data_IF_357409680689
#
_entry.id   IF_357409680689
#
_cell.length_a   1.000
_cell.length_b   1.000
_cell.length_c   1.000
_cell.angle_alpha   90.00
_cell.angle_beta   90.00
_cell.angle_gamma   90.00
#
_symmetry.space_group_name_H-M   'P 1'
#
loop_
_entity.id
_entity.type
_entity.pdbx_description
1 polymer ?
#
# COMPACT_ATOMS: atom_id res chain seq x y z
N UNK A 1 23.45 3.24 -21.31
CA UNK A 1 22.26 4.19 -20.97
C UNK A 1 21.69 3.54 -21.53
N UNK A 2 20.74 2.74 -21.24
CA UNK A 2 19.79 1.80 -21.56
C UNK A 2 18.72 1.62 -20.54
N UNK A 3 19.03 1.09 -19.82
CA UNK A 3 18.43 0.42 -18.77
C UNK A 3 17.70 1.18 -17.79
N UNK A 4 18.43 2.38 -16.91
CA UNK A 4 18.09 3.39 -16.03
C UNK A 4 16.25 3.57 -16.74
N UNK A 5 16.08 3.64 -18.42
CA UNK A 5 14.86 4.35 -18.88
C UNK A 5 13.99 2.64 -19.01
N UNK A 6 14.13 1.56 -18.67
CA UNK A 6 13.71 0.39 -18.63
C UNK A 6 13.00 0.37 -17.29
N UNK A 7 14.00 0.84 -16.41
CA UNK A 7 13.34 0.88 -14.65
C UNK A 7 12.76 1.99 -14.34
N UNK A 8 12.81 2.51 -14.55
CA UNK A 8 11.88 3.71 -14.84
C UNK A 8 10.28 3.98 -15.29
N UNK A 9 10.85 2.71 -16.67
CA UNK A 9 9.06 2.40 -16.87
C UNK A 9 8.23 1.67 -16.06
N UNK A 10 9.28 0.35 -15.54
CA UNK A 10 8.79 -0.72 -14.58
C UNK A 10 8.44 -0.13 -13.71
N UNK A 11 8.63 0.54 -12.75
CA UNK A 11 8.06 1.29 -11.81
C UNK A 11 6.95 2.33 -12.42
N UNK A 12 6.97 2.87 -13.27
CA UNK A 12 5.56 3.45 -13.53
C UNK A 12 4.35 2.56 -13.93
N UNK A 13 4.82 1.47 -14.23
CA UNK A 13 3.76 -0.06 -14.78
C UNK A 13 3.36 -0.31 -13.14
N UNK A 14 4.10 -0.55 -12.10
CA UNK A 14 4.05 -1.15 -10.89
C UNK A 14 2.88 -0.05 -9.83
N UNK A 15 3.13 0.95 -10.49
CA UNK A 15 2.60 2.11 -9.50
C UNK A 15 1.07 2.29 -10.08
N UNK A 16 0.79 2.18 -11.90
CA UNK A 16 -0.41 2.23 -12.07
C UNK A 16 -1.49 0.77 -11.42
N UNK A 17 -0.58 -0.49 -11.76
CA UNK A 17 -0.91 -1.86 -11.08
C UNK A 17 -1.92 -1.75 -10.12
N UNK A 18 -0.83 -0.98 -9.17
CA UNK A 18 -1.16 -0.89 -7.64
C UNK A 18 -2.95 0.24 -7.17
N UNK A 19 -2.65 1.45 -8.28
CA UNK A 19 -3.31 2.32 -8.28
C UNK A 19 -4.72 1.64 -8.59
N UNK A 20 -4.87 -0.18 -9.45
CA UNK A 20 -5.95 -0.30 -9.91
C UNK A 20 -6.32 -1.77 -8.49
N UNK A 21 -5.12 -2.03 -7.40
CA UNK A 21 -5.62 -2.64 -6.66
C UNK A 21 -6.73 -2.42 -5.76
N UNK A 22 -8.04 -3.24 -5.75
CA UNK A 22 -8.89 -2.69 -4.35
C UNK A 22 -8.51 -2.99 -3.39
N UNK A 23 -7.48 -3.94 -2.73
CA UNK A 23 -6.96 -3.75 -1.66
C UNK A 23 -5.83 -4.48 -1.60
N UNK A 24 -5.23 -3.37 -0.30
CA UNK A 24 -3.79 -3.32 -0.12
C UNK A 24 -3.41 -3.92 1.16
N UNK A 25 -2.00 -4.45 1.27
CA UNK A 25 -1.31 -4.79 2.25
C UNK A 25 -0.84 -3.70 2.23
N UNK A 26 0.08 -3.86 4.42
CA UNK A 26 0.55 -2.77 4.79
C UNK A 26 1.63 -1.94 3.88
N UNK A 27 2.51 -3.14 3.26
CA UNK A 27 3.83 -2.68 2.16
C UNK A 27 3.23 -1.51 1.31
N UNK A 28 1.72 -2.15 0.69
CA UNK A 28 1.37 -1.22 -0.34
C UNK A 28 0.67 -0.54 -0.21
N UNK A 29 0.15 -0.39 1.20
CA UNK A 29 -0.62 1.02 1.73
C UNK A 29 0.61 2.03 2.15
N UNK A 30 1.82 1.62 2.32
CA UNK A 30 2.58 2.30 2.94
C UNK A 30 3.19 3.24 1.32
N UNK A 31 3.31 2.38 0.37
CA UNK A 31 3.79 2.75 -1.24
C UNK A 31 3.13 3.48 -1.34
N UNK A 32 1.40 3.59 -1.18
CA UNK A 32 0.41 4.30 -2.08
C UNK A 32 0.43 5.51 -1.39
N UNK A 33 0.54 5.32 0.42
CA UNK A 33 0.11 6.70 0.80
C UNK A 33 1.33 7.66 1.20
N UNK A 34 2.68 7.14 1.04
CA UNK A 34 3.77 7.87 1.49
C UNK A 34 3.98 7.31 2.65
N UNK A 35 2.60 6.85 3.42
CA UNK A 35 3.21 6.74 5.24
C UNK A 35 3.97 6.09 5.96
N UNK A 36 4.62 6.11 6.62
CA UNK A 36 5.32 4.94 7.78
C UNK A 36 4.54 3.97 8.38
N UNK A 37 5.06 2.11 7.86
CA UNK A 37 4.41 1.84 8.28
C UNK A 37 4.06 1.38 10.20
N UNK A 38 5.00 1.88 10.43
CA UNK A 38 5.09 2.69 12.08
C UNK A 38 3.53 3.42 12.13
N UNK A 39 3.47 4.27 11.75
CA UNK A 39 2.47 5.49 11.89
C UNK A 39 0.74 4.54 10.91
N UNK A 40 1.37 3.71 10.28
CA UNK A 40 -0.03 2.71 9.74
C UNK A 40 -0.67 1.75 11.08
N UNK A 41 0.65 1.14 11.35
CA UNK A 41 0.50 0.44 12.74
C UNK A 41 -0.53 1.04 13.50
N UNK A 42 -0.07 2.91 13.69
CA UNK A 42 -0.62 3.20 15.09
C UNK A 42 -2.33 3.56 14.35
N UNK A 43 -2.56 4.02 13.57
CA UNK A 43 -3.63 4.27 12.78
C UNK A 43 -4.80 3.00 12.99
N UNK A 44 -4.20 1.81 12.65
CA UNK A 44 -5.24 0.51 12.74
C UNK A 44 -5.32 0.15 14.08
N UNK A 45 -4.28 0.11 14.75
CA UNK A 45 -4.86 -0.54 16.60
C UNK A 45 -5.47 0.79 17.56
N UNK A 46 -5.83 2.23 16.98
CA UNK A 46 -6.31 2.71 17.55
C UNK A 46 -7.64 2.81 16.79
N UNK A 47 -7.88 2.09 15.78
CA UNK A 47 -9.43 1.75 15.00
C UNK A 47 -9.54 3.40 14.06
N UNK A 48 -8.51 3.91 13.69
CA UNK A 48 -8.58 5.30 13.20
C UNK A 48 -9.05 5.45 11.16
N UNK A 49 -8.45 4.09 10.82
CA UNK A 49 -8.73 3.74 9.50
C UNK A 49 -9.49 2.05 9.21
N UNK A 50 -10.49 2.11 8.28
CA UNK A 50 -10.67 1.03 8.30
C UNK A 50 -10.29 0.06 7.75
N UNK A 51 -9.74 -1.53 8.20
CA UNK A 51 -9.15 -2.12 7.92
C UNK A 51 -10.14 -3.69 8.39
N UNK A 52 -9.23 -4.67 7.33
CA UNK A 52 -9.57 -5.89 7.95
C UNK A 52 -8.58 -6.97 8.23
N UNK A 53 -8.68 -7.53 9.35
CA UNK A 53 -7.42 -8.23 10.17
C UNK A 53 -7.84 -9.88 10.05
N UNK A 54 -8.22 -10.26 8.81
CA UNK A 54 -8.87 -11.87 9.01
C UNK A 54 -8.16 -13.16 9.87
N UNK A 55 -6.70 -12.91 10.12
CA UNK A 55 -5.73 -14.23 10.48
C UNK A 55 -4.81 -13.53 11.43
N UNK A 56 -5.53 -12.21 12.34
CA UNK A 56 -4.70 -11.37 13.15
C UNK A 56 -2.90 -11.21 13.04
N UNK A 57 -2.75 -11.83 12.13
CA UNK A 57 -1.10 -11.47 11.86
C UNK A 57 -0.83 -10.14 10.36
N UNK A 58 -2.06 -10.27 9.57
CA UNK A 58 -1.89 -9.52 8.43
C UNK A 58 -3.16 -8.58 8.33
N UNK A 59 -3.01 -7.55 7.56
CA UNK A 59 -3.82 -6.39 8.03
C UNK A 59 -4.03 -5.80 6.22
N UNK A 60 -5.23 -5.61 5.97
CA UNK A 60 -5.39 -5.22 4.78
C UNK A 60 -6.56 -3.97 4.64
N UNK A 61 -6.63 -3.23 3.74
CA UNK A 61 -6.92 -1.84 3.30
C UNK A 61 -7.85 -1.83 1.95
N UNK A 62 -9.26 -1.36 1.99
CA UNK A 62 -9.46 -0.94 1.20
C UNK A 62 -9.15 0.43 0.57
N UNK A 63 -8.40 0.71 -0.62
CA UNK A 63 -8.04 1.30 -1.25
C UNK A 63 -8.65 2.41 -1.39
N UNK A 64 -10.19 2.49 -1.40
CA UNK A 64 -11.05 3.89 -1.24
C UNK A 64 -11.55 4.41 -0.25
N UNK A 65 -11.03 3.35 1.11
CA UNK A 65 -11.42 3.94 2.06
C UNK A 65 -10.03 4.49 3.34
N UNK A 66 -8.50 4.43 2.60
CA UNK A 66 -7.26 4.62 2.90
C UNK A 66 -7.17 5.74 2.84
#
# INVERSE_FOLDING_TARGET
>A
MNTIKLDERLERIESLLLAQKKVLTIEEACDYTGMSRSYLYKLTSTGAIPHCKPSGKLIYFDIDLL
#
